data_IF_468736717275
#
_entry.id   IF_468736717275
#
_cell.length_a   1.000
_cell.length_b   1.000
_cell.length_c   1.000
_cell.angle_alpha   90.00
_cell.angle_beta   90.00
_cell.angle_gamma   90.00
#
_symmetry.space_group_name_H-M   'P 1'
#
loop_
_entity.id
_entity.type
_entity.pdbx_description
1 polymer ?
#
# COMPACT_ATOMS: atom_id res chain seq x y z
N UNK A 1 -5.37 11.25 10.36
CA UNK A 1 -5.12 10.75 11.74
C UNK A 1 -5.45 9.83 12.03
N UNK A 2 -6.36 8.40 11.58
CA UNK A 2 -6.45 6.79 12.06
C UNK A 2 -5.51 5.65 11.34
N UNK A 3 -4.91 6.36 10.20
CA UNK A 3 -3.17 5.62 9.80
C UNK A 3 -2.21 5.48 10.41
N UNK A 4 -1.72 6.88 10.65
CA UNK A 4 -0.67 6.26 11.46
C UNK A 4 -0.57 5.87 13.06
N UNK A 5 -1.78 5.70 13.55
CA UNK A 5 -2.37 4.72 14.48
C UNK A 5 -1.92 3.49 14.42
N UNK A 6 -1.83 2.91 13.42
CA UNK A 6 -1.16 1.50 12.97
C UNK A 6 0.11 1.38 12.82
N UNK A 7 0.30 2.59 12.34
CA UNK A 7 2.10 2.48 12.15
C UNK A 7 3.05 2.21 13.58
N UNK A 8 2.14 2.44 15.15
CA UNK A 8 2.62 1.78 16.47
C UNK A 8 1.93 0.85 16.46
N UNK A 9 1.28 -0.26 15.81
CA UNK A 9 0.75 -1.46 16.62
C UNK A 9 1.20 -2.19 16.37
N UNK A 10 1.56 -3.48 17.19
CA UNK A 10 1.77 -4.64 16.90
C UNK A 10 2.32 -5.55 15.83
N UNK A 11 3.51 -6.08 15.65
CA UNK A 11 3.78 -6.97 14.53
C UNK A 11 3.21 -8.08 14.23
N UNK A 12 1.83 -7.90 14.23
CA UNK A 12 1.22 -8.88 13.97
C UNK A 12 0.35 -8.75 12.28
N UNK A 13 0.01 -7.13 12.38
CA UNK A 13 -0.34 -6.67 11.08
C UNK A 13 0.70 -5.62 10.23
N UNK A 14 0.57 -5.91 9.09
CA UNK A 14 1.29 -4.69 8.22
C UNK A 14 0.17 -4.20 6.67
N UNK A 15 0.76 -3.19 6.94
CA UNK A 15 -0.01 -2.13 6.22
C UNK A 15 1.19 -1.61 5.08
N UNK A 16 0.14 -1.51 3.86
CA UNK A 16 1.53 -1.16 2.66
C UNK A 16 0.25 -1.04 1.72
N UNK A 17 0.83 0.42 1.03
CA UNK A 17 0.43 1.02 0.08
C UNK A 17 1.32 0.60 -1.58
N UNK A 18 -0.36 0.22 -2.22
CA UNK A 18 0.63 -0.19 -3.75
C UNK A 18 0.12 0.86 -4.99
N UNK A 19 1.07 1.53 -5.90
CA UNK A 19 0.50 2.84 -6.29
C UNK A 19 1.77 2.57 -7.62
N UNK A 20 0.99 3.29 -8.69
CA UNK A 20 1.97 3.26 -9.97
C UNK A 20 2.03 4.44 -9.96
N UNK A 21 3.34 5.42 -10.68
CA UNK A 21 4.26 6.32 -10.60
C UNK A 21 2.38 7.65 -11.52
N UNK A 22 2.84 8.82 -10.53
CA UNK A 22 2.04 9.85 -10.48
C UNK A 22 1.96 10.32 -12.12
N UNK A 23 0.95 10.78 -12.87
CA UNK A 23 0.79 11.11 -14.04
C UNK A 23 0.77 12.92 -13.88
N UNK A 24 -0.04 13.05 -12.85
CA UNK A 24 0.42 14.14 -12.75
C UNK A 24 1.31 15.33 -12.05
N UNK A 25 1.73 15.53 -12.74
CA UNK A 25 3.31 16.27 -12.00
C UNK A 25 3.65 17.06 -10.65
N UNK A 26 1.78 17.66 -10.12
CA UNK A 26 1.81 18.03 -9.02
C UNK A 26 1.85 17.17 -8.22
N UNK A 27 1.41 15.55 -8.27
CA UNK A 27 1.79 14.78 -7.19
C UNK A 27 2.67 14.09 -7.08
N UNK A 28 3.77 14.45 -7.76
CA UNK A 28 4.92 14.19 -7.75
C UNK A 28 6.06 14.47 -6.10
N UNK A 29 5.70 15.79 -6.15
CA UNK A 29 6.50 15.92 -4.94
C UNK A 29 5.81 15.64 -3.63
N UNK A 30 4.33 15.28 -3.81
CA UNK A 30 3.79 14.75 -2.47
C UNK A 30 4.06 13.24 -2.29
N UNK A 31 4.30 12.65 -3.66
CA UNK A 31 4.83 10.72 -3.15
C UNK A 31 5.98 11.02 -2.93
N UNK A 32 7.21 12.13 -3.08
CA UNK A 32 8.57 11.95 -3.05
C UNK A 32 8.57 11.90 -1.49
N UNK A 33 7.36 13.33 -0.94
CA UNK A 33 7.95 13.21 0.68
C UNK A 33 7.35 12.13 1.24
N UNK A 34 6.36 11.67 0.98
CA UNK A 34 5.66 10.27 1.81
C UNK A 34 6.68 9.32 1.51
N UNK A 35 7.04 9.00 0.68
CA UNK A 35 8.30 7.71 0.84
C UNK A 35 9.39 8.54 1.58
N UNK A 36 9.89 9.79 1.68
CA UNK A 36 10.94 10.19 2.86
C UNK A 36 10.45 10.32 4.32
N UNK A 37 9.20 10.17 3.94
CA UNK A 37 8.46 10.27 5.45
C UNK A 37 8.18 8.61 6.37
N UNK A 38 7.85 7.93 5.43
CA UNK A 38 6.85 6.86 5.26
C UNK A 38 7.53 5.51 4.71
N UNK A 39 7.70 4.61 5.46
CA UNK A 39 8.19 3.02 4.71
C UNK A 39 6.87 1.96 4.59
N UNK A 40 5.72 2.54 3.81
CA UNK A 40 4.49 1.85 3.93
C UNK A 40 4.28 1.94 2.12
N UNK A 41 5.15 2.26 1.63
CA UNK A 41 5.00 2.45 -0.29
C UNK A 41 5.61 1.97 -1.06
N UNK A 42 5.13 0.94 -1.74
CA UNK A 42 5.78 0.56 -2.61
C UNK A 42 4.97 1.08 -4.86
N UNK A 43 6.00 1.62 -5.28
CA UNK A 43 5.55 2.16 -6.33
C UNK A 43 5.84 1.57 -7.27
N UNK A 44 4.89 0.91 -8.72
CA UNK A 44 5.87 0.04 -9.46
C UNK A 44 6.25 1.61 -10.77
N UNK A 45 6.66 0.74 -11.54
CA UNK A 45 7.26 1.28 -13.08
C UNK A 45 5.82 1.06 -14.02
N UNK A 46 4.94 2.04 -13.53
CA UNK A 46 3.82 2.23 -14.20
C UNK A 46 3.09 2.93 -13.96
N UNK A 47 2.27 3.50 -15.16
CA UNK A 47 1.23 4.87 -14.85
C UNK A 47 0.32 4.37 -13.92
N UNK A 48 0.14 5.06 -13.16
CA UNK A 48 -0.88 5.00 -11.63
C UNK A 48 -2.14 5.53 -11.87
N UNK A 49 -2.88 4.61 -13.13
CA UNK A 49 -4.22 4.72 -13.47
C UNK A 49 -5.23 4.12 -12.96
N UNK A 50 -6.37 4.14 -12.91
CA UNK A 50 -7.72 2.63 -12.25
C UNK A 50 -7.55 1.76 -13.71
N UNK A 51 -7.35 1.75 -14.63
CA UNK A 51 -7.15 0.88 -15.30
C UNK A 51 -5.85 -0.42 -15.16
N UNK A 52 -4.81 0.74 -14.70
CA UNK A 52 -3.25 0.02 -14.73
C UNK A 52 -3.70 -0.78 -12.96
N UNK A 53 -5.17 -1.06 -12.54
CA UNK A 53 -4.69 -1.39 -10.84
C UNK A 53 -4.64 -3.30 -11.06
N UNK A 54 -5.13 -3.60 -11.97
CA UNK A 54 -4.44 -5.21 -11.84
C UNK A 54 -2.83 -5.00 -11.90
N UNK A 55 -2.41 -4.17 -12.85
CA UNK A 55 -0.63 -3.82 -12.53
C UNK A 55 -0.02 -4.09 -11.23
N UNK A 56 -0.70 -3.38 -10.38
CA UNK A 56 -1.08 -2.53 -8.79
C UNK A 56 -1.19 -4.17 -8.07
N UNK A 57 -1.92 -4.95 -8.30
CA UNK A 57 -2.78 -5.88 -7.56
C UNK A 57 -1.38 -7.45 -7.88
N UNK A 58 -0.86 -7.00 -9.13
CA UNK A 58 0.38 -7.78 -9.26
C UNK A 58 1.46 -7.78 -8.66
N UNK A 59 1.82 -6.71 -8.67
CA UNK A 59 2.75 -6.08 -7.94
C UNK A 59 2.93 -6.28 -6.37
N UNK A 60 1.84 -5.80 -6.36
CA UNK A 60 1.42 -6.04 -4.69
C UNK A 60 1.59 -7.67 -3.93
N UNK A 61 1.27 -8.57 -5.08
CA UNK A 61 1.34 -10.50 -5.12
C UNK A 61 2.41 -10.92 -5.21
N UNK A 62 3.53 -9.98 -5.44
CA UNK A 62 4.91 -10.62 -6.03
C UNK A 62 5.87 -9.91 -4.99
N UNK A 63 5.30 -8.27 -4.09
CA UNK A 63 6.01 -7.86 -3.04
C UNK A 63 5.60 -9.09 -1.55
N UNK A 64 4.19 -9.69 -1.70
CA UNK A 64 4.20 -10.07 -0.37
C UNK A 64 5.18 -11.54 -0.22
N UNK A 65 4.86 -12.14 -1.43
CA UNK A 65 5.58 -13.38 -1.96
C UNK A 65 6.98 -13.12 -1.05
N UNK A 66 7.42 -12.00 -1.61
CA UNK A 66 9.41 -11.95 -1.43
C UNK A 66 9.53 -11.38 0.01
N UNK A 67 8.39 -10.17 0.60
CA UNK A 67 9.02 -10.07 2.00
C UNK A 67 7.83 -9.94 3.46
N UNK A 68 6.79 -10.71 2.73
CA UNK A 68 5.89 -11.03 3.94
C UNK A 68 5.17 -12.79 3.44
N UNK A 69 6.09 -13.62 3.10
CA UNK A 69 5.94 -15.31 2.63
C UNK A 69 5.38 -15.73 4.27
N UNK A 70 5.49 -15.57 5.25
CA UNK A 70 4.81 -16.02 6.12
C UNK A 70 3.58 -15.12 6.64
N UNK A 71 3.07 -14.52 5.72
CA UNK A 71 1.88 -14.32 5.97
C UNK A 71 0.52 -15.18 6.12
N UNK A 72 -0.52 -15.07 6.89
CA UNK A 72 -1.83 -16.29 6.87
C UNK A 72 -2.71 -15.80 5.54
N UNK A 73 -3.06 -14.35 5.79
CA UNK A 73 -4.01 -13.66 5.41
C UNK A 73 -3.32 -12.55 4.40
N UNK A 74 -4.14 -12.22 3.36
CA UNK A 74 -3.85 -10.78 2.34
C UNK A 74 -5.27 -10.41 2.43
N UNK A 75 -5.43 -8.98 2.58
CA UNK A 75 -6.79 -8.59 2.40
C UNK A 75 -6.03 -6.95 1.28
N UNK A 76 -6.39 -7.12 -0.05
CA UNK A 76 -6.68 -5.59 -0.65
C UNK A 76 -8.00 -5.11 -0.41
N UNK A 77 -7.70 -3.68 -0.30
CA UNK A 77 -8.64 -2.83 0.02
C UNK A 77 -8.35 -1.88 -1.31
N UNK A 78 -9.48 -1.70 -1.69
CA UNK A 78 -9.82 0.14 -2.79
C UNK A 78 -9.06 1.00 -2.51
N UNK A 79 -9.71 2.13 -2.40
CA UNK A 79 -9.44 3.70 -2.31
C UNK A 79 -10.32 4.11 -1.56
N UNK A 80 -11.70 3.58 -1.68
CA UNK A 80 -13.09 3.84 -0.98
C UNK A 80 -13.36 2.83 -0.19
N UNK A 81 -12.59 2.01 0.00
CA UNK A 81 -12.84 0.64 0.98
C UNK A 81 -12.44 1.16 2.31
N UNK A 82 -13.27 0.69 3.46
CA UNK A 82 -13.24 0.44 5.10
C UNK A 82 -12.73 -0.94 5.56
N UNK A 83 -11.80 -0.88 6.78
CA UNK A 83 -11.69 -2.35 7.26
C UNK A 83 -11.62 -1.62 8.61
N UNK A 84 -12.20 -2.93 9.69
CA UNK A 84 -11.90 -2.68 11.29
C UNK A 84 -11.06 -3.78 11.33
N UNK A 85 -9.72 -3.56 11.65
CA UNK A 85 -8.90 -4.26 12.33
C UNK A 85 -9.19 -4.78 13.47
N UNK A 86 -9.89 -4.32 14.52
CA UNK A 86 -10.55 -5.31 15.74
C UNK A 86 -11.40 -6.59 14.95
N UNK A 87 -11.65 -6.59 13.82
CA UNK A 87 -12.21 -7.90 13.47
C UNK A 87 -11.32 -8.85 12.28
N UNK A 88 -9.87 -8.31 12.78
CA UNK A 88 -9.09 -8.72 11.64
C UNK A 88 -7.54 -10.02 12.83
N UNK A 89 -8.32 -9.77 13.91
CA UNK A 89 -7.67 -10.60 15.37
C UNK A 89 -8.07 -12.04 15.66
#
# INVERSE_FOLDING_TARGET
TQLWTLRNSTSTIKLVFFLGWPIEPALVEHISEEIRTTDDLVIGNFDGTPENSTLSTLMMLQWVVRFCGKAKFLIKIGDSGRVSLKLLR
#
